data_IF_164195746454
#
_entry.id   IF_164195746454
#
_cell.length_a   1.000
_cell.length_b   1.000
_cell.length_c   1.000
_cell.angle_alpha   90.00
_cell.angle_beta   90.00
_cell.angle_gamma   90.00
#
_symmetry.space_group_name_H-M   'P 1'
#
loop_
_entity.id
_entity.type
_entity.pdbx_description
1 polymer ?
#
# COMPACT_ATOMS: atom_id res chain seq x y z
N UNK A 1 -6.53 -25.26 -0.40
CA UNK A 1 -6.49 -24.38 1.41
C UNK A 1 -7.49 -24.13 1.12
N UNK A 2 -7.66 -24.56 2.44
CA UNK A 2 -9.39 -23.65 2.98
C UNK A 2 -9.30 -22.47 3.39
N UNK A 3 -10.28 -21.58 3.70
CA UNK A 3 -10.27 -20.21 4.17
C UNK A 3 -9.45 -20.13 5.50
N UNK A 4 -10.14 -21.07 6.62
CA UNK A 4 -9.18 -20.64 7.79
C UNK A 4 -7.68 -20.94 7.79
N UNK A 5 -7.35 -21.51 6.92
CA UNK A 5 -6.28 -21.94 6.77
C UNK A 5 -5.29 -21.12 5.85
N UNK A 6 -5.68 -20.43 4.94
CA UNK A 6 -5.39 -19.37 4.58
C UNK A 6 -5.22 -17.98 5.34
N UNK A 7 -5.83 -18.11 6.12
CA UNK A 7 -6.07 -16.47 7.12
C UNK A 7 -4.93 -16.74 7.73
N UNK A 8 -4.81 -18.20 8.59
CA UNK A 8 -3.94 -18.48 9.71
C UNK A 8 -2.43 -18.40 9.29
N UNK A 9 -2.01 -18.95 7.78
CA UNK A 9 -0.56 -18.67 7.29
C UNK A 9 -0.73 -17.25 6.72
N UNK A 10 -1.19 -16.17 6.49
CA UNK A 10 -1.39 -15.00 6.13
C UNK A 10 -1.22 -14.06 7.56
N UNK A 11 -1.56 -14.48 8.34
CA UNK A 11 -1.63 -13.45 9.64
C UNK A 11 -0.16 -14.29 10.55
N UNK A 12 0.41 -15.29 10.16
CA UNK A 12 1.66 -15.90 10.84
C UNK A 12 2.86 -15.39 9.92
N UNK A 13 2.37 -14.89 8.58
CA UNK A 13 3.43 -14.12 7.64
C UNK A 13 3.74 -12.93 8.07
N UNK A 14 2.38 -11.85 8.38
CA UNK A 14 2.37 -11.40 8.95
C UNK A 14 3.03 -10.68 9.91
N UNK A 15 2.95 -11.63 11.05
CA UNK A 15 3.43 -11.13 12.55
C UNK A 15 4.83 -11.98 12.82
N UNK A 16 5.70 -11.71 11.63
CA UNK A 16 7.13 -12.08 11.55
C UNK A 16 7.61 -10.75 11.70
N UNK A 17 8.52 -9.93 13.21
CA UNK A 17 8.88 -8.69 13.18
C UNK A 17 10.20 -8.68 13.05
N UNK A 18 10.93 -10.01 12.03
CA UNK A 18 12.06 -9.24 11.48
C UNK A 18 11.87 -8.87 10.27
N UNK A 19 10.83 -9.08 9.39
CA UNK A 19 10.12 -8.74 8.49
C UNK A 19 9.26 -7.50 8.65
N UNK A 20 8.52 -7.25 9.32
CA UNK A 20 7.57 -6.21 9.48
C UNK A 20 7.13 -5.88 10.85
N UNK A 21 7.35 -4.63 10.78
CA UNK A 21 7.22 -3.78 11.88
C UNK A 21 5.56 -3.17 12.20
N UNK A 22 4.93 -3.52 13.29
CA UNK A 22 3.62 -2.98 13.26
C UNK A 22 3.41 -1.73 13.66
N UNK A 23 2.46 -1.19 13.08
CA UNK A 23 2.59 0.91 12.73
C UNK A 23 1.20 0.37 14.22
N UNK A 24 1.14 1.82 14.99
CA UNK A 24 0.18 2.04 16.16
C UNK A 24 -1.23 2.77 15.39
N UNK A 25 -1.31 3.06 14.31
CA UNK A 25 -1.91 4.05 13.71
C UNK A 25 -2.31 3.65 12.07
N UNK A 26 -3.21 4.01 11.06
CA UNK A 26 -3.35 3.91 9.57
C UNK A 26 -2.68 4.96 9.47
N UNK A 27 -1.47 5.15 8.60
CA UNK A 27 -0.69 6.60 8.10
C UNK A 27 -1.73 6.84 6.82
N UNK A 28 -2.03 6.21 6.63
CA UNK A 28 -3.07 6.59 5.16
C UNK A 28 -3.30 8.43 5.16
N UNK A 29 -4.28 8.56 6.18
CA UNK A 29 -4.64 10.04 5.62
C UNK A 29 -3.70 11.07 6.10
N UNK A 30 -2.79 10.84 6.78
CA UNK A 30 -1.69 11.73 7.49
C UNK A 30 -0.60 11.69 5.65
N UNK A 31 -0.13 10.32 5.31
CA UNK A 31 0.30 10.43 4.18
C UNK A 31 -0.61 10.74 2.98
N UNK A 32 -2.07 10.56 2.67
CA UNK A 32 -2.49 11.78 1.79
C UNK A 32 -2.18 13.32 1.93
N UNK A 33 -2.57 13.58 2.93
CA UNK A 33 -2.74 14.80 3.82
C UNK A 33 -1.43 15.53 3.21
N UNK A 34 -0.02 14.55 3.25
CA UNK A 34 1.48 15.39 2.73
C UNK A 34 1.91 15.08 1.05
N UNK A 35 1.19 14.07 0.77
CA UNK A 35 1.15 14.42 -0.92
C UNK A 35 0.25 15.22 -1.59
N UNK A 36 -0.59 15.59 -1.45
CA UNK A 36 -1.77 16.75 -1.40
C UNK A 36 -0.85 18.07 -1.06
N UNK A 37 0.10 18.27 -0.14
CA UNK A 37 0.46 19.50 0.17
C UNK A 37 1.15 19.93 -0.86
N UNK A 38 2.04 18.65 -1.37
CA UNK A 38 3.41 18.79 -2.36
C UNK A 38 3.18 18.79 -3.57
N UNK A 39 2.00 18.11 -4.10
CA UNK A 39 1.46 18.79 -5.17
C UNK A 39 1.05 20.63 -5.36
N UNK A 40 0.05 20.55 -4.13
CA UNK A 40 0.10 22.05 -4.33
C UNK A 40 0.76 22.87 -4.54
N UNK A 41 2.19 22.64 -3.47
CA UNK A 41 3.60 23.61 -3.65
C UNK A 41 4.23 23.48 -5.31
N UNK A 42 4.41 22.19 -5.80
CA UNK A 42 5.08 22.01 -7.10
C UNK A 42 3.58 22.80 -7.84
N UNK A 43 2.43 22.70 -8.46
CA UNK A 43 1.61 23.15 -8.97
C UNK A 43 1.50 24.59 -8.74
N UNK A 44 1.98 25.25 -7.39
CA UNK A 44 2.25 26.89 -7.35
C UNK A 44 3.54 26.95 -7.99
N UNK A 45 4.62 26.21 -7.85
CA UNK A 45 5.79 26.64 -8.64
C UNK A 45 6.00 26.64 -9.80
N UNK A 46 5.10 25.94 -10.29
CA UNK A 46 4.98 26.01 -12.07
C UNK A 46 5.39 24.76 -12.69
N UNK A 47 6.24 24.19 -11.26
CA UNK A 47 7.20 22.54 -11.74
C UNK A 47 6.13 21.44 -12.27
N UNK A 48 4.79 21.31 -11.90
CA UNK A 48 3.98 20.14 -12.58
C UNK A 48 2.60 21.07 -13.51
N UNK A 49 2.37 20.63 -14.02
CA UNK A 49 1.11 21.27 -14.76
C UNK A 49 -0.40 20.93 -14.42
N UNK A 50 -1.54 22.02 -14.59
CA UNK A 50 -2.36 21.32 -13.90
C UNK A 50 -3.35 19.98 -14.04
N UNK A 51 -2.29 19.76 -15.33
CA UNK A 51 -3.31 17.88 -15.46
C UNK A 51 -2.57 16.61 -14.97
N UNK A 52 -1.07 17.19 -14.64
CA UNK A 52 0.10 16.58 -13.94
C UNK A 52 -0.74 16.46 -12.17
N UNK A 53 -0.73 17.70 -11.39
CA UNK A 53 -1.69 18.21 -10.43
C UNK A 53 -3.13 17.38 -10.41
N UNK A 54 -3.91 17.24 -11.29
CA UNK A 54 -5.25 16.34 -11.14
C UNK A 54 -4.88 14.87 -11.64
N UNK A 55 -4.03 14.32 -12.02
CA UNK A 55 -3.99 13.14 -12.23
C UNK A 55 -3.40 12.42 -11.03
N UNK A 56 -1.96 12.97 -10.35
CA UNK A 56 -1.10 12.75 -9.29
C UNK A 56 -2.30 12.64 -7.86
N UNK A 57 -3.08 13.88 -7.83
CA UNK A 57 -3.74 14.00 -6.69
C UNK A 57 -4.96 13.04 -6.32
N UNK A 58 -5.27 11.95 -6.00
CA UNK A 58 -6.36 10.86 -5.61
C UNK A 58 -7.25 11.53 -5.04
N UNK A 59 -7.89 11.09 -5.15
CA UNK A 59 -9.51 11.99 -4.49
C UNK A 59 -10.38 11.10 -3.02
N UNK A 60 -9.56 9.73 -3.29
CA UNK A 60 -10.52 9.05 -2.15
C UNK A 60 -9.44 7.85 -1.41
N UNK A 61 -7.65 8.22 -1.39
CA UNK A 61 -6.68 7.22 -1.26
C UNK A 61 -7.48 6.50 0.20
N UNK A 62 -6.66 5.33 -0.10
CA UNK A 62 -6.95 4.01 0.60
C UNK A 62 -5.47 3.31 1.29
N UNK A 63 -5.96 2.45 2.09
CA UNK A 63 -4.33 1.71 2.42
C UNK A 63 -4.41 0.25 1.49
N UNK A 64 -3.39 0.15 0.84
CA UNK A 64 -3.19 -0.94 0.56
C UNK A 64 -3.46 -2.12 1.14
N UNK A 65 -4.04 -3.57 0.59
CA UNK A 65 -4.63 -4.28 0.40
C UNK A 65 -3.67 -5.40 0.76
N UNK A 66 -2.87 -5.83 1.34
CA UNK A 66 -1.81 -7.27 0.77
C UNK A 66 -2.87 -8.61 0.73
N UNK A 67 -2.55 -9.57 -0.48
CA UNK A 67 -3.26 -10.29 -0.51
C UNK A 67 -2.03 -11.93 -0.75
N UNK A 68 -2.06 -12.91 -0.24
CA UNK A 68 -1.21 -13.80 -0.56
C UNK A 68 -1.50 -15.18 -1.85
N UNK A 69 -0.88 -15.32 -2.58
CA UNK A 69 -0.55 -16.35 -3.18
C UNK A 69 -0.26 -17.76 -2.92
N UNK A 70 -1.21 -18.68 -3.05
CA UNK A 70 -0.52 -20.22 -2.44
C UNK A 70 1.00 -20.28 -3.36
N UNK A 71 1.77 -21.27 -2.23
CA UNK A 71 2.91 -21.49 -3.47
C UNK A 71 2.78 -22.92 -3.05
N UNK A 72 2.44 -23.94 -4.39
CA UNK A 72 2.35 -25.33 -3.74
C UNK A 72 3.53 -26.28 -3.54
N UNK A 73 4.99 -25.20 -4.08
CA UNK A 73 6.06 -26.33 -4.42
C UNK A 73 7.13 -25.80 -3.49
N UNK A 74 6.93 -24.73 -2.26
CA UNK A 74 7.71 -24.44 -1.64
C UNK A 74 7.21 -25.12 0.14
N UNK A 75 8.16 -26.13 0.37
CA UNK A 75 7.93 -26.25 2.16
C UNK A 75 8.52 -24.77 2.83
N UNK A 76 7.47 -24.68 3.90
CA UNK A 76 7.94 -23.75 5.02
C UNK A 76 7.95 -21.83 4.69
N UNK A 77 7.04 -22.01 3.40
CA UNK A 77 6.64 -20.98 2.78
C UNK A 77 5.69 -20.86 2.03
N UNK A 78 4.17 -20.51 2.80
CA UNK A 78 3.01 -21.60 1.84
C UNK A 78 2.41 -20.22 0.83
N UNK A 79 2.74 -18.91 1.30
CA UNK A 79 2.01 -17.64 0.27
C UNK A 79 3.13 -16.76 -0.40
N UNK A 80 3.14 -16.31 -1.30
CA UNK A 80 3.59 -15.14 -1.74
C UNK A 80 2.47 -13.87 -1.84
N UNK A 81 3.32 -13.38 -0.69
CA UNK A 81 2.65 -11.88 -0.36
C UNK A 81 2.82 -10.58 -1.37
N UNK A 82 2.00 -10.15 -1.87
CA UNK A 82 1.66 -9.77 -2.59
C UNK A 82 0.96 -7.95 -2.25
N UNK A 83 1.55 -6.89 -2.30
CA UNK A 83 1.25 -5.55 -1.98
C UNK A 83 0.63 -4.49 -3.05
N UNK A 84 -0.94 -5.06 -3.68
CA UNK A 84 -1.16 -3.70 -4.84
C UNK A 84 -1.12 -2.72 -4.04
N UNK A 85 -0.65 -1.66 -4.78
CA UNK A 85 -0.71 -0.52 -4.47
C UNK A 85 -1.77 0.73 -5.05
N UNK A 86 -2.88 -0.43 -5.51
CA UNK A 86 -3.83 0.39 -6.22
C UNK A 86 -4.52 1.44 -5.58
N UNK A 87 -4.84 2.31 -5.39
CA UNK A 87 -5.69 3.76 -4.50
C UNK A 87 -5.18 3.95 -3.50
N UNK A 88 -3.29 3.57 -3.08
CA UNK A 88 -2.98 4.19 -2.16
C UNK A 88 -2.31 5.62 -2.18
N UNK A 89 -1.81 6.41 -1.59
CA UNK A 89 -2.17 7.87 -1.09
C UNK A 89 -0.72 7.95 -2.40
N UNK A 90 0.19 7.35 -3.08
CA UNK A 90 1.62 7.39 -3.62
C UNK A 90 1.05 6.82 -5.10
N UNK A 91 -0.11 6.21 -5.01
CA UNK A 91 -0.17 5.34 -6.70
C UNK A 91 0.28 5.59 -7.52
N UNK A 92 -0.15 7.05 -8.25
CA UNK A 92 -0.07 7.71 -9.19
C UNK A 92 1.66 8.44 -9.13
N UNK A 93 1.96 8.35 -8.08
CA UNK A 93 3.65 9.11 -8.24
C UNK A 93 4.72 7.76 -8.44
N UNK A 94 4.16 6.62 -9.12
CA UNK A 94 5.40 5.41 -9.51
C UNK A 94 5.21 5.66 -10.96
#
# INVERSE_FOLDING_TARGET
MEKTDYINKANQVFDDREAYTPLAEDPTKKQAASVKRKITELTRLKLITPDDSRFINLSNPRIAHAYGLPKVHKAGAPLRIIVPLIGSPTYNLA
#
